data_IF_471208139786
#
_entry.id   IF_471208139786
#
_cell.length_a   1.000
_cell.length_b   1.000
_cell.length_c   1.000
_cell.angle_alpha   90.00
_cell.angle_beta   90.00
_cell.angle_gamma   90.00
#
_symmetry.space_group_name_H-M   'P 1'
#
loop_
_entity.id
_entity.type
_entity.pdbx_description
1 polymer ?
#
# COMPACT_ATOMS: atom_id res chain seq x y z
N UNK A 1 0.80 1.94 -13.19
CA UNK A 1 0.86 0.97 -12.20
C UNK A 1 1.63 2.35 -11.21
N UNK A 2 0.39 2.36 -9.96
CA UNK A 2 0.86 3.56 -9.44
C UNK A 2 2.01 2.61 -8.77
N UNK A 3 2.83 3.43 -8.24
CA UNK A 3 3.95 2.84 -6.90
C UNK A 3 3.85 3.69 -5.83
N UNK A 4 4.14 3.48 -4.50
CA UNK A 4 4.65 3.80 -3.17
C UNK A 4 5.22 3.43 -2.33
N UNK A 5 6.14 3.90 -1.73
CA UNK A 5 7.17 4.10 -1.08
C UNK A 5 6.84 4.26 0.43
N UNK A 6 6.90 3.93 1.86
CA UNK A 6 6.88 4.87 2.99
C UNK A 6 7.62 3.83 3.97
N UNK A 7 8.46 4.49 4.64
CA UNK A 7 9.50 4.27 5.46
C UNK A 7 8.99 4.11 7.09
N UNK A 8 9.06 3.50 8.04
CA UNK A 8 8.67 3.50 9.41
C UNK A 8 10.31 3.22 10.64
N UNK A 9 11.55 3.20 9.98
CA UNK A 9 12.32 3.01 10.59
C UNK A 9 12.29 2.15 11.60
N UNK A 10 13.22 2.45 12.76
CA UNK A 10 13.60 1.22 13.84
C UNK A 10 12.13 1.10 14.72
N UNK A 11 12.02 -0.22 14.90
CA UNK A 11 11.09 -1.18 15.74
C UNK A 11 11.53 -1.42 16.55
N UNK A 12 11.02 -1.22 17.75
CA UNK A 12 11.56 -1.90 19.16
C UNK A 12 11.00 -3.33 19.63
N UNK A 13 11.77 -4.21 20.03
CA UNK A 13 11.28 -5.28 20.10
C UNK A 13 10.23 -5.58 21.23
N UNK A 14 9.38 -6.78 20.55
CA UNK A 14 8.45 -6.54 21.92
C UNK A 14 7.14 -5.63 21.83
N UNK A 15 7.36 -4.22 20.85
CA UNK A 15 6.31 -3.18 20.77
C UNK A 15 5.24 -3.15 19.62
N UNK A 16 4.04 -2.36 20.11
CA UNK A 16 3.04 -2.62 19.04
C UNK A 16 3.00 -1.22 18.88
N UNK A 17 2.90 -0.45 17.34
CA UNK A 17 3.15 0.65 17.07
C UNK A 17 2.08 1.00 16.41
N UNK A 18 1.24 2.59 16.16
CA UNK A 18 0.90 3.16 14.98
C UNK A 18 1.17 3.50 14.44
N UNK A 19 0.80 3.25 12.92
CA UNK A 19 1.81 3.78 11.81
C UNK A 19 0.75 4.96 10.88
N UNK A 20 0.86 5.95 10.90
CA UNK A 20 0.70 7.21 9.68
C UNK A 20 1.15 6.88 8.27
N UNK A 21 0.46 7.23 7.08
CA UNK A 21 1.41 7.27 5.96
C UNK A 21 0.36 8.01 5.31
N UNK A 22 0.43 8.87 4.09
CA UNK A 22 0.23 9.65 3.36
C UNK A 22 -0.23 9.06 2.02
N UNK A 23 -1.24 9.08 1.36
CA UNK A 23 -1.60 8.25 -0.24
C UNK A 23 -2.35 9.58 -0.78
N UNK A 24 -0.91 9.83 -1.83
CA UNK A 24 -1.69 11.08 -3.06
C UNK A 24 -2.30 10.48 -3.90
N UNK A 25 -3.14 10.61 -4.23
CA UNK A 25 -3.48 10.49 -5.94
C UNK A 25 -2.97 11.39 -6.88
N UNK A 26 -2.60 10.63 -7.97
CA UNK A 26 -2.73 10.96 -9.14
C UNK A 26 -3.63 12.34 -10.02
N UNK A 27 -3.39 12.93 -10.82
CA UNK A 27 -4.14 14.10 -11.39
C UNK A 27 -5.65 13.62 -11.90
N UNK A 28 -6.99 14.97 -11.76
CA UNK A 28 -7.60 14.30 -12.04
C UNK A 28 -8.48 13.66 -13.62
N UNK A 29 -8.00 13.78 -14.48
CA UNK A 29 -7.76 12.80 -16.10
C UNK A 29 -6.97 12.04 -15.75
N UNK A 30 -6.21 11.33 -14.56
CA UNK A 30 -5.95 9.79 -14.85
C UNK A 30 -6.86 9.32 -13.52
N UNK A 31 -7.68 9.39 -13.27
CA UNK A 31 -8.22 8.84 -12.02
C UNK A 31 -9.10 7.80 -12.44
N UNK A 32 -9.52 6.57 -12.77
CA UNK A 32 -10.16 5.84 -13.42
C UNK A 32 -11.41 5.12 -12.68
N UNK A 33 -12.86 5.36 -12.97
CA UNK A 33 -13.98 5.09 -12.35
C UNK A 33 -13.99 4.33 -11.74
N UNK A 34 -14.52 4.25 -10.39
CA UNK A 34 -14.58 3.12 -9.24
C UNK A 34 -14.96 2.05 -10.16
N UNK A 35 -16.20 1.61 -10.56
CA UNK A 35 -16.84 0.73 -11.20
C UNK A 35 -16.15 0.29 -12.21
N UNK A 36 -14.89 0.80 -12.82
CA UNK A 36 -14.08 -0.27 -13.44
C UNK A 36 -12.75 -0.74 -12.71
N UNK A 37 -12.48 -0.27 -11.64
CA UNK A 37 -11.97 -0.43 -11.05
C UNK A 37 -11.94 -1.59 -9.61
N UNK A 38 -13.06 -1.62 -9.44
CA UNK A 38 -14.05 -2.92 -8.33
C UNK A 38 -13.76 -4.36 -8.61
N UNK A 39 -13.30 -4.91 -7.91
CA UNK A 39 -12.92 -6.07 -8.51
C UNK A 39 -11.15 -6.53 -9.15
N UNK A 40 -11.12 -5.48 -10.03
CA UNK A 40 -9.84 -5.40 -10.98
C UNK A 40 -8.66 -5.07 -10.63
N UNK A 41 -8.84 -4.21 -9.78
CA UNK A 41 -7.62 -3.55 -8.90
C UNK A 41 -7.01 -4.66 -7.83
N UNK A 42 -5.51 -4.60 -7.84
CA UNK A 42 -5.22 -5.59 -6.43
C UNK A 42 -3.78 -4.93 -5.90
N UNK A 43 -3.82 -4.70 -4.54
CA UNK A 43 -2.23 -3.75 -3.97
C UNK A 43 -2.00 -4.97 -3.61
N UNK A 44 -0.18 -4.79 -4.03
CA UNK A 44 0.79 -5.41 -3.81
C UNK A 44 1.70 -4.63 -2.34
N UNK A 45 1.95 -5.39 -1.29
CA UNK A 45 2.28 -4.63 -0.38
C UNK A 45 3.64 -5.53 0.02
N UNK A 46 5.03 -5.13 -0.40
CA UNK A 46 6.17 -5.83 0.61
C UNK A 46 6.88 -5.17 1.54
N UNK A 47 6.84 -6.05 2.36
CA UNK A 47 8.08 -5.51 4.02
C UNK A 47 8.58 -5.83 3.85
N UNK A 48 9.73 -4.43 4.37
CA UNK A 48 10.98 -4.54 4.32
C UNK A 48 11.58 -4.62 5.88
N UNK A 49 12.86 -4.92 6.22
CA UNK A 49 13.54 -4.71 7.55
C UNK A 49 14.88 -4.50 6.58
N UNK A 50 15.53 -3.18 6.12
CA UNK A 50 16.55 -2.96 5.40
C UNK A 50 16.42 -3.21 4.13
N UNK A 51 17.48 -4.61 3.45
CA UNK A 51 17.03 -5.06 2.21
C UNK A 51 16.35 -6.79 2.40
N UNK A 52 15.97 -6.85 3.54
CA UNK A 52 15.04 -8.34 3.86
C UNK A 52 14.13 -8.27 3.43
N UNK A 53 13.14 -8.50 2.60
CA UNK A 53 11.93 -9.11 2.56
C UNK A 53 11.41 -9.85 3.22
N UNK A 54 10.89 -9.29 4.20
CA UNK A 54 10.22 -10.16 5.82
C UNK A 54 8.78 -10.51 5.17
N UNK A 55 8.20 -10.04 3.96
CA UNK A 55 7.37 -10.79 3.53
C UNK A 55 5.88 -10.19 2.45
N UNK A 56 5.06 -10.97 2.02
CA UNK A 56 4.47 -9.98 0.47
C UNK A 56 3.08 -10.99 0.83
N UNK A 57 1.95 -9.41 0.95
CA UNK A 57 0.71 -9.56 0.57
C UNK A 57 -0.01 -9.53 -0.92
N UNK A 58 -1.23 -9.92 -1.09
CA UNK A 58 -2.04 -9.08 -1.97
C UNK A 58 -3.46 -9.07 -2.04
N UNK A 59 -3.97 -8.00 -1.89
CA UNK A 59 -5.37 -7.55 -1.70
C UNK A 59 -6.22 -7.24 -2.88
N UNK A 60 -7.23 -7.74 -3.03
CA UNK A 60 -7.87 -7.24 -4.01
C UNK A 60 -9.14 -6.49 -3.44
N UNK A 61 -9.30 -5.03 -4.66
CA UNK A 61 -9.83 -3.91 -4.13
C UNK A 61 -11.72 -4.14 -4.80
N UNK A 62 -12.65 -4.42 -3.94
CA UNK A 62 -13.95 -3.66 -4.15
C UNK A 62 -14.61 -2.52 -3.62
N UNK A 63 -15.19 -1.58 -4.74
CA UNK A 63 -15.93 -0.56 -4.63
C UNK A 63 -17.62 -0.96 -4.46
N UNK A 64 -17.27 -1.17 -3.01
CA UNK A 64 -19.17 -1.38 -2.77
C UNK A 64 -20.24 0.01 -2.88
#
# INVERSE_FOLDING_TARGET
MADWSFEFGFVIPGSTNTWQSLIQSDSADRMIPAKVLSGNVVIVTHFYDGDLLVSKSKVRIFYV
#
